data_IF_287229229509
#
_entry.id   IF_287229229509
#
_cell.length_a   1.000
_cell.length_b   1.000
_cell.length_c   1.000
_cell.angle_alpha   90.00
_cell.angle_beta   90.00
_cell.angle_gamma   90.00
#
_symmetry.space_group_name_H-M   'P 1'
#
loop_
_entity.id
_entity.type
_entity.pdbx_description
1 polymer ?
#
# COMPACT_ATOMS: atom_id res chain seq x y z
N UNK A 1 -4.24 -60.62 31.02
CA UNK A 1 -4.09 -58.95 30.82
C UNK A 1 -3.15 -58.50 29.61
N UNK A 2 -3.29 -58.22 28.17
CA UNK A 2 -2.20 -58.00 27.50
C UNK A 2 -3.46 -57.52 26.18
N UNK A 3 -4.39 -57.02 25.96
CA UNK A 3 -5.44 -56.98 24.84
C UNK A 3 -5.41 -55.24 25.03
N UNK A 4 -5.41 -54.87 25.86
CA UNK A 4 -5.78 -53.31 26.14
C UNK A 4 -4.41 -51.90 25.25
N UNK A 5 -3.20 -52.80 25.47
CA UNK A 5 -2.25 -52.39 24.57
C UNK A 5 -2.03 -52.31 23.16
N UNK A 6 -2.45 -53.17 22.60
CA UNK A 6 -2.58 -53.44 20.97
C UNK A 6 -3.35 -52.05 20.61
N UNK A 7 -4.46 -51.56 21.48
CA UNK A 7 -5.53 -50.99 20.65
C UNK A 7 -5.00 -49.03 20.98
N UNK A 8 -4.51 -49.05 21.82
CA UNK A 8 -3.52 -47.44 22.57
C UNK A 8 -2.77 -47.05 21.46
N UNK A 9 -1.71 -48.06 20.75
CA UNK A 9 -0.76 -47.37 19.46
C UNK A 9 -1.18 -47.13 18.15
N UNK A 10 -2.25 -47.36 17.91
CA UNK A 10 -2.94 -46.78 16.56
C UNK A 10 -3.86 -45.31 17.07
N UNK A 11 -4.24 -45.27 18.36
CA UNK A 11 -5.22 -44.22 18.55
C UNK A 11 -3.87 -43.26 19.01
N UNK A 12 -2.45 -42.76 19.83
CA UNK A 12 -1.68 -42.52 19.70
C UNK A 12 -1.23 -42.06 18.74
N UNK A 13 -0.97 -42.80 17.54
CA UNK A 13 -0.32 -42.34 16.14
C UNK A 13 -1.22 -41.54 15.21
N UNK A 14 -2.45 -41.59 15.31
CA UNK A 14 -3.86 -40.78 15.06
C UNK A 14 -4.03 -39.53 15.22
N UNK A 15 -3.72 -39.11 16.56
CA UNK A 15 -3.53 -38.34 17.63
C UNK A 15 -2.08 -37.45 17.28
N UNK A 16 -1.36 -38.00 17.07
CA UNK A 16 -0.10 -37.57 17.03
C UNK A 16 -0.05 -37.06 15.48
N UNK A 17 -0.61 -37.32 14.70
CA UNK A 17 -0.93 -37.54 13.02
C UNK A 17 -1.96 -36.10 13.32
N UNK A 18 -3.03 -35.89 13.71
CA UNK A 18 -3.83 -34.71 14.00
C UNK A 18 -3.22 -33.59 14.31
N UNK A 19 -2.37 -34.08 15.63
CA UNK A 19 -1.57 -32.81 16.20
C UNK A 19 -0.58 -31.98 15.53
N UNK A 20 0.10 -33.10 14.30
CA UNK A 20 0.99 -32.54 13.68
C UNK A 20 0.67 -31.87 12.46
N UNK A 21 -0.65 -31.88 12.34
CA UNK A 21 -1.61 -31.54 11.19
C UNK A 21 -1.81 -29.91 11.78
N UNK A 22 -2.65 -30.06 13.01
CA UNK A 22 -2.64 -28.35 13.08
C UNK A 22 -1.42 -27.50 13.64
N UNK A 23 -0.37 -28.48 14.05
CA UNK A 23 0.58 -27.54 14.15
C UNK A 23 1.22 -26.95 12.78
N UNK A 24 0.88 -27.92 11.82
CA UNK A 24 1.51 -26.87 10.36
C UNK A 24 0.66 -26.70 9.70
N UNK A 25 -0.51 -26.39 9.68
CA UNK A 25 -1.39 -25.29 9.47
C UNK A 25 -1.74 -23.97 10.21
N UNK A 26 -0.82 -24.27 11.87
CA UNK A 26 -1.28 -23.29 12.66
C UNK A 26 0.52 -22.26 12.29
N UNK A 27 1.25 -22.67 11.73
CA UNK A 27 2.70 -22.59 11.77
C UNK A 27 2.55 -21.76 10.22
N UNK A 28 1.72 -22.26 9.29
CA UNK A 28 1.53 -21.90 7.77
C UNK A 28 0.77 -20.79 7.75
N UNK A 29 -0.19 -20.43 8.68
CA UNK A 29 -0.90 -19.19 9.47
C UNK A 29 -0.26 -17.98 9.76
N UNK A 30 0.54 -18.51 10.46
CA UNK A 30 1.72 -17.36 11.41
C UNK A 30 2.64 -16.87 9.83
N UNK A 31 3.37 -17.85 9.30
CA UNK A 31 3.85 -17.68 8.28
C UNK A 31 2.97 -16.27 7.48
N UNK A 32 1.91 -16.80 6.69
CA UNK A 32 1.39 -15.76 5.86
C UNK A 32 0.90 -14.63 6.61
N UNK A 33 0.61 -14.44 7.88
CA UNK A 33 0.45 -13.28 8.51
C UNK A 33 1.49 -12.41 8.73
N UNK A 34 2.68 -12.95 9.14
CA UNK A 34 4.01 -11.87 8.95
C UNK A 34 4.49 -11.22 7.77
N UNK A 35 4.11 -12.39 6.80
CA UNK A 35 4.49 -11.58 5.30
C UNK A 35 3.94 -10.59 5.05
N UNK A 36 2.40 -10.32 5.32
CA UNK A 36 1.75 -9.65 4.84
C UNK A 36 1.76 -8.10 6.58
N UNK A 37 2.13 -8.77 7.37
CA UNK A 37 2.98 -7.34 7.83
C UNK A 37 4.13 -6.72 7.63
N UNK A 38 5.11 -7.46 7.24
CA UNK A 38 5.92 -7.10 6.73
C UNK A 38 6.09 -6.32 5.27
N UNK A 39 4.86 -7.12 4.37
CA UNK A 39 4.73 -5.48 3.10
C UNK A 39 3.92 -4.32 3.34
N UNK A 40 3.16 -4.29 4.48
CA UNK A 40 2.50 -3.12 5.07
C UNK A 40 3.40 -2.40 5.79
N UNK A 41 4.52 -3.19 6.21
CA UNK A 41 5.55 -1.72 6.80
C UNK A 41 6.61 -1.59 5.79
N UNK A 42 6.93 -1.92 4.80
CA UNK A 42 7.33 -1.72 3.37
C UNK A 42 6.84 -0.63 2.89
N UNK A 43 5.70 -0.15 2.90
CA UNK A 43 4.61 0.09 2.43
C UNK A 43 5.05 1.59 2.96
N UNK A 44 5.07 1.31 4.54
CA UNK A 44 4.93 2.62 5.32
C UNK A 44 6.20 3.38 5.12
N UNK A 45 7.41 2.77 5.10
CA UNK A 45 8.43 2.80 4.91
C UNK A 45 9.11 3.85 3.70
N UNK A 46 8.15 3.25 2.27
CA UNK A 46 8.36 4.46 0.96
C UNK A 46 7.42 5.16 0.89
N UNK A 47 6.40 4.94 1.96
CA UNK A 47 5.09 6.49 2.13
C UNK A 47 5.70 7.66 3.32
N UNK A 48 6.59 7.24 3.88
CA UNK A 48 7.37 8.25 4.68
C UNK A 48 8.68 8.73 4.01
N UNK A 49 9.36 7.82 3.02
CA UNK A 49 10.56 8.18 2.39
C UNK A 49 10.02 9.12 1.30
N UNK A 50 9.02 8.67 0.78
CA UNK A 50 8.20 10.07 -0.03
C UNK A 50 7.91 11.57 0.40
N UNK A 51 7.60 11.43 2.36
CA UNK A 51 7.37 12.50 2.75
C UNK A 51 8.12 13.36 2.60
N UNK A 52 9.39 12.28 3.40
CA UNK A 52 10.50 13.49 3.57
C UNK A 52 11.27 13.71 2.26
N UNK A 53 11.38 12.90 1.17
CA UNK A 53 11.82 13.65 -0.16
C UNK A 53 11.13 14.79 -0.18
N UNK A 54 9.26 14.85 -0.13
CA UNK A 54 8.52 16.29 -0.13
C UNK A 54 8.97 17.44 0.42
N UNK A 55 9.09 16.94 1.98
CA UNK A 55 9.77 17.95 3.20
C UNK A 55 10.75 18.52 2.53
N UNK A 56 12.01 17.91 2.28
CA UNK A 56 12.98 18.21 1.26
C UNK A 56 13.16 19.27 0.18
N UNK A 57 12.20 19.20 -0.82
CA UNK A 57 11.66 19.57 -1.97
C UNK A 57 11.38 21.20 -1.39
N UNK A 58 10.48 21.07 -0.66
CA UNK A 58 9.98 22.23 -0.59
C UNK A 58 10.89 23.40 0.19
N UNK A 59 12.15 23.05 0.33
CA UNK A 59 13.22 23.80 0.86
C UNK A 59 14.56 23.98 -0.31
N UNK A 60 13.87 23.67 -1.49
CA UNK A 60 14.62 23.75 -2.80
C UNK A 60 14.40 25.07 -3.31
N UNK A 61 15.01 25.00 -4.58
CA UNK A 61 14.75 26.36 -5.52
C UNK A 61 13.87 25.66 -6.52
N UNK A 62 12.69 26.58 -6.74
CA UNK A 62 11.98 26.58 -7.73
C UNK A 62 12.17 26.17 -8.90
N UNK A 63 11.56 25.13 -9.56
CA UNK A 63 11.75 24.41 -10.66
C UNK A 63 12.73 23.48 -10.58
N UNK A 64 13.38 22.80 -9.43
CA UNK A 64 13.79 21.67 -8.99
C UNK A 64 13.00 20.72 -8.43
N UNK A 65 13.96 19.37 -9.68
CA UNK A 65 12.77 18.23 -10.25
C UNK A 65 13.53 16.92 -9.66
N UNK A 66 12.71 16.19 -9.40
CA UNK A 66 13.59 14.84 -8.84
C UNK A 66 12.67 13.61 -9.75
N UNK A 67 13.15 12.51 -10.15
CA UNK A 67 12.38 11.43 -10.51
C UNK A 67 12.57 10.27 -9.18
N UNK A 68 11.49 10.05 -8.49
CA UNK A 68 10.83 9.47 -7.31
C UNK A 68 10.50 7.85 -7.97
N UNK A 69 11.18 7.04 -7.79
CA UNK A 69 10.36 5.80 -7.99
C UNK A 69 9.79 4.73 -6.78
N UNK A 70 8.48 4.70 -7.15
CA UNK A 70 7.65 3.71 -6.34
C UNK A 70 7.90 2.53 -6.23
N UNK A 71 8.56 1.95 -5.23
CA UNK A 71 7.94 0.09 -4.89
C UNK A 71 7.16 0.64 -4.35
N UNK A 72 6.42 -0.43 -4.08
CA UNK A 72 5.01 -0.88 -3.38
C UNK A 72 5.54 -2.49 -2.93
N UNK A 73 4.45 -2.86 -2.47
CA UNK A 73 4.69 -4.20 -1.98
C UNK A 73 3.81 -5.20 -2.97
N UNK A 74 3.71 -6.41 -3.02
CA UNK A 74 2.67 -7.25 -4.34
C UNK A 74 1.68 -6.80 -4.43
N UNK A 75 0.87 -6.40 -3.21
CA UNK A 75 -0.34 -6.78 -3.11
C UNK A 75 -1.17 -5.35 -3.06
N UNK A 76 -0.31 -4.10 -3.37
CA UNK A 76 -0.46 -3.07 -3.91
C UNK A 76 -0.59 -2.60 -5.72
N UNK A 77 -1.38 -2.16 -6.28
CA UNK A 77 -1.35 -1.91 -7.49
C UNK A 77 -1.16 -0.68 -7.70
N UNK A 78 -1.97 0.35 -7.27
CA UNK A 78 -1.29 1.82 -7.00
C UNK A 78 -1.52 2.63 -5.90
N UNK A 79 -1.10 3.51 -5.90
CA UNK A 79 -1.03 4.71 -4.63
C UNK A 79 -1.72 5.57 -5.67
N UNK A 80 -2.85 6.12 -4.50
CA UNK A 80 -3.52 7.41 -4.90
C UNK A 80 -3.11 8.61 -4.34
N UNK A 81 -2.48 9.84 -4.90
CA UNK A 81 -2.76 11.41 -3.94
C UNK A 81 -3.62 11.92 -4.45
N UNK A 82 -4.43 12.83 -3.08
CA UNK A 82 -5.53 13.31 -3.03
C UNK A 82 -5.35 14.67 -2.25
N UNK A 83 -6.08 16.10 -3.37
CA UNK A 83 -5.76 17.21 -2.66
C UNK A 83 -6.78 17.56 -2.74
N UNK A 84 -7.27 17.65 -1.37
CA UNK A 84 -8.75 18.18 -1.06
C UNK A 84 -8.88 19.96 -1.35
N UNK A 85 -9.99 20.35 -2.04
CA UNK A 85 -9.65 21.58 -2.76
C UNK A 85 -9.72 21.74 -3.88
N UNK A 86 -9.23 20.78 -4.64
CA UNK A 86 -9.31 20.46 -6.44
C UNK A 86 -10.56 19.48 -6.90
N UNK A 87 -10.73 20.05 -8.04
CA UNK A 87 -11.94 19.26 -8.39
C UNK A 87 -11.66 17.41 -8.85
N UNK A 88 -12.72 16.68 -8.67
CA UNK A 88 -11.94 15.41 -8.74
C UNK A 88 -11.99 15.05 -10.59
N UNK A 89 -10.50 14.96 -10.82
CA UNK A 89 -10.70 14.13 -12.10
C UNK A 89 -9.35 13.39 -12.08
N UNK A 90 -9.86 12.21 -11.64
CA UNK A 90 -8.96 11.25 -11.67
C UNK A 90 -7.88 10.77 -12.42
N UNK A 91 -6.65 10.47 -12.51
CA UNK A 91 -5.81 9.72 -13.44
C UNK A 91 -4.47 8.76 -12.74
N UNK A 92 -4.38 8.04 -13.14
CA UNK A 92 -3.59 6.56 -13.45
C UNK A 92 -2.83 6.79 -13.94
N UNK A 93 -1.31 7.15 -14.22
CA UNK A 93 -0.32 6.85 -14.68
C UNK A 93 -0.15 7.91 -15.93
N UNK A 94 -0.59 8.83 -15.56
CA UNK A 94 -0.68 10.09 -16.64
C UNK A 94 -2.13 9.95 -17.58
N UNK A 95 -3.03 9.31 -17.67
CA UNK A 95 -4.04 8.34 -18.11
C UNK A 95 -5.30 9.12 -17.38
N UNK A 96 -6.95 9.21 -18.10
CA UNK A 96 -7.73 9.60 -17.72
C UNK A 96 -8.12 7.92 -16.85
N UNK A 97 -8.71 8.09 -15.79
CA UNK A 97 -8.85 7.22 -14.65
C UNK A 97 -10.44 5.95 -15.48
N UNK A 98 -9.97 4.56 -15.34
CA UNK A 98 -12.12 4.15 -15.56
C UNK A 98 -12.71 4.72 -14.41
N UNK A 99 -13.94 4.31 -15.02
CA UNK A 99 -15.65 4.79 -14.09
C UNK A 99 -15.00 3.66 -12.85
N UNK A 100 -14.59 2.64 -13.00
CA UNK A 100 -14.54 1.68 -11.57
C UNK A 100 -13.97 2.21 -10.79
N UNK A 101 -12.53 2.64 -11.25
CA UNK A 101 -11.19 2.98 -10.16
C UNK A 101 -11.89 4.48 -9.90
N UNK A 102 -12.22 5.47 -10.63
CA UNK A 102 -12.39 7.04 -10.42
C UNK A 102 -14.43 6.61 -8.91
N UNK A 103 -14.97 5.83 -9.32
CA UNK A 103 -15.88 5.24 -7.98
C UNK A 103 -15.36 4.87 -7.05
N UNK A 104 -14.39 4.05 -7.19
CA UNK A 104 -13.99 3.24 -5.90
C UNK A 104 -13.33 4.51 -5.22
N UNK A 105 -13.14 5.64 -5.74
CA UNK A 105 -12.09 6.28 -5.37
C UNK A 105 -12.90 7.68 -4.30
N UNK A 106 -13.80 7.76 -5.20
CA UNK A 106 -14.83 8.88 -4.61
C UNK A 106 -15.48 8.62 -3.63
N UNK A 107 -15.68 7.12 -2.85
CA UNK A 107 -16.04 6.56 -1.92
C UNK A 107 -15.56 6.39 -0.54
N UNK A 108 -14.06 6.67 -1.50
CA UNK A 108 -12.69 6.33 0.01
C UNK A 108 -12.34 7.34 0.27
N UNK A 109 -12.74 8.45 -0.40
CA UNK A 109 -12.24 10.04 -0.38
C UNK A 109 -12.76 10.58 1.11
N UNK A 110 -11.69 10.68 2.27
CA UNK A 110 -12.52 11.30 3.39
C UNK A 110 -11.12 12.84 3.49
N UNK A 111 -11.99 13.62 3.99
CA UNK A 111 -11.00 14.99 4.70
C UNK A 111 -9.79 15.28 5.69
N UNK A 112 -9.76 14.05 5.94
CA UNK A 112 -8.22 13.61 7.14
C UNK A 112 -7.34 12.64 6.42
N UNK A 113 -7.37 12.32 5.11
CA UNK A 113 -6.11 11.52 4.81
C UNK A 113 -5.98 11.80 2.95
N UNK A 114 -5.25 11.68 2.51
CA UNK A 114 -4.89 12.38 1.21
C UNK A 114 -4.00 10.81 -0.21
N UNK A 115 -3.48 9.46 1.10
CA UNK A 115 -3.03 8.91 0.30
C UNK A 115 -3.79 7.82 0.37
N UNK A 116 -4.11 7.00 -0.72
CA UNK A 116 -4.99 6.08 -0.84
C UNK A 116 -4.36 4.95 -1.44
N UNK A 117 -4.60 3.62 -1.62
CA UNK A 117 -4.23 2.46 -1.50
C UNK A 117 -5.24 1.66 -2.53
N UNK A 118 -4.83 1.09 -3.61
CA UNK A 118 -5.57 0.46 -4.53
C UNK A 118 -4.57 -0.57 -5.13
N UNK A 119 -5.45 -1.81 -4.69
CA UNK A 119 -7.27 -2.05 -4.52
C UNK A 119 -6.83 -1.65 -2.60
N UNK A 120 -8.27 -1.45 -1.90
CA UNK A 120 -8.42 -1.29 -0.98
C UNK A 120 -8.41 -2.21 -0.22
N UNK A 121 -7.93 -3.20 -0.08
CA UNK A 121 -8.48 -4.34 0.55
C UNK A 121 -6.71 -5.17 0.49
N UNK A 122 -5.86 -4.31 0.37
CA UNK A 122 -4.55 -4.77 0.31
C UNK A 122 -3.41 -4.50 1.27
N UNK A 123 -4.40 -3.20 2.19
CA UNK A 123 -4.01 -3.76 3.99
C UNK A 123 -5.46 -3.36 5.00
N UNK A 124 -5.44 -3.95 6.01
CA UNK A 124 -6.77 -3.58 6.65
C UNK A 124 -6.74 -2.16 7.28
N UNK A 125 -5.80 -1.31 7.29
CA UNK A 125 -5.49 -0.18 7.32
C UNK A 125 -4.82 1.10 6.62
N UNK A 126 -4.84 1.80 5.76
CA UNK A 126 -4.21 3.07 4.52
C UNK A 126 -5.08 3.76 4.95
N UNK A 127 -4.23 4.52 5.93
CA UNK A 127 -4.88 5.76 6.39
C UNK A 127 -3.66 6.86 6.07
N UNK A 128 -3.52 7.61 5.27
CA UNK A 128 -1.87 8.26 5.63
C UNK A 128 -2.32 9.48 5.34
N UNK A 129 -1.75 10.58 5.41
CA UNK A 129 -1.82 12.06 5.47
C UNK A 129 -0.21 12.44 5.40
N UNK A 130 -0.12 13.14 3.98
CA UNK A 130 1.57 13.64 3.63
C UNK A 130 1.18 15.23 3.66
N UNK A 131 1.92 15.61 4.07
CA UNK A 131 1.88 17.30 4.31
C UNK A 131 2.39 18.00 2.88
N UNK A 132 2.28 19.33 2.28
CA UNK A 132 2.96 20.25 1.28
C UNK A 132 2.81 19.73 0.41
N UNK A 133 2.12 18.80 0.06
CA UNK A 133 2.39 18.26 -1.64
C UNK A 133 1.04 18.79 -2.50
N UNK A 134 1.24 18.74 -3.44
CA UNK A 134 -0.08 19.07 -5.11
C UNK A 134 0.06 18.02 -5.66
N UNK A 135 -0.93 17.31 -6.35
CA UNK A 135 -1.22 16.91 -7.29
C UNK A 135 -1.47 17.88 -8.87
N UNK A 136 -0.42 17.50 -9.87
CA UNK A 136 -0.74 18.39 -11.23
C UNK A 136 -1.21 17.80 -12.50
N UNK A 137 -1.54 16.42 -12.54
CA UNK A 137 -2.00 16.34 -13.84
C UNK A 137 -3.36 15.53 -13.84
N UNK A 138 -3.72 14.91 -12.68
CA UNK A 138 -5.13 14.49 -11.89
C UNK A 138 -5.41 14.84 -10.37
N UNK A 139 -6.70 14.68 -9.79
CA UNK A 139 -6.94 14.42 -8.33
C UNK A 139 -8.08 13.30 -8.23
N UNK A 140 -7.78 12.30 -7.32
CA UNK A 140 -6.15 12.25 -7.11
C UNK A 140 -5.49 11.63 -8.29
N UNK A 141 -4.50 11.47 -7.73
CA UNK A 141 -2.77 11.61 -9.20
C UNK A 141 -2.67 10.09 -8.69
N UNK A 142 -2.90 8.93 -9.24
CA UNK A 142 -2.38 7.62 -8.76
C UNK A 142 -1.32 7.12 -9.65
N UNK A 143 -0.25 6.28 -9.19
CA UNK A 143 0.93 5.75 -9.75
C UNK A 143 0.68 4.35 -9.49
N UNK A 144 0.79 3.71 -10.67
CA UNK A 144 1.38 2.30 -10.11
C UNK A 144 2.41 1.78 -10.14
N UNK A 145 2.62 0.43 -9.33
CA UNK A 145 3.70 -0.36 -8.58
C UNK A 145 4.80 -0.67 -9.84
N UNK A 146 5.99 0.05 -9.24
CA UNK A 146 7.39 -0.17 -10.23
C UNK A 146 7.20 0.95 -11.24
N UNK A 147 5.98 2.09 -11.34
CA UNK A 147 6.40 3.88 -11.91
C UNK A 147 6.93 4.69 -11.06
N UNK A 148 7.33 5.44 -11.81
CA UNK A 148 7.98 6.62 -11.35
C UNK A 148 7.09 7.64 -11.27
N UNK A 149 7.40 8.57 -9.77
CA UNK A 149 6.59 10.14 -10.10
C UNK A 149 7.90 11.44 -10.04
N UNK A 150 7.56 12.21 -10.28
CA UNK A 150 8.37 13.40 -10.59
C UNK A 150 7.53 14.45 -9.87
N UNK A 151 8.86 15.03 -8.46
CA UNK A 151 8.99 15.81 -7.57
C UNK A 151 9.43 16.94 -8.02
N UNK A 152 8.28 17.86 -7.85
CA UNK A 152 8.88 19.32 -8.28
C UNK A 152 8.73 20.38 -7.58
N UNK A 153 10.22 21.68 -6.97
CA UNK A 153 9.57 22.08 -6.17
C UNK A 153 8.76 23.45 -6.84
N UNK A 154 7.55 24.01 -6.24
CA UNK A 154 7.12 25.21 -6.60
C UNK A 154 7.49 26.27 -5.34
N UNK A 155 7.05 27.57 -5.25
CA UNK A 155 7.20 28.52 -4.28
C UNK A 155 6.39 28.27 -2.87
N UNK A 156 5.83 27.89 -3.27
CA UNK A 156 4.33 27.31 -2.20
C UNK A 156 4.27 25.97 -1.73
N UNK A 157 4.01 25.34 -2.69
CA UNK A 157 4.26 23.46 -2.24
C UNK A 157 5.20 22.79 -3.30
N UNK A 158 5.30 21.57 -3.73
CA UNK A 158 5.59 20.35 -3.76
C UNK A 158 4.63 19.97 -4.70
N UNK A 159 4.74 19.69 -6.06
CA UNK A 159 4.21 18.98 -7.30
C UNK A 159 4.76 17.83 -7.30
N UNK A 160 3.59 16.84 -7.18
CA UNK A 160 3.26 15.20 -8.01
C UNK A 160 2.76 15.16 -8.99
N UNK A 161 3.22 14.42 -9.77
CA UNK A 161 2.58 14.25 -11.64
C UNK A 161 3.89 12.71 -11.59
N UNK A 162 3.06 12.15 -12.44
CA UNK A 162 3.28 10.98 -13.48
C UNK A 162 5.08 10.86 -14.23
N UNK A 163 5.81 10.22 -14.18
CA UNK A 163 7.08 10.19 -15.30
C UNK A 163 7.30 8.89 -16.16
N UNK A 164 6.95 9.26 -17.46
CA UNK A 164 6.57 8.36 -18.41
C UNK A 164 8.04 7.80 -18.49
#
# INVERSE_FOLDING_TARGET
MKRGQILGVPLVLLFALIVGALILAYGAKVAIDLVGQADYIDFLDSMKDLENNIATFSHYDEGSAKVYEINLPNDVEAVCFYNDGKDFDCSLDGEICDEVLEGTLDLLVESNFNVYVYPNNAFDQTRLKIEDFETEAGNPECISNGRSLIITAYEDFVGLTYYE
#
